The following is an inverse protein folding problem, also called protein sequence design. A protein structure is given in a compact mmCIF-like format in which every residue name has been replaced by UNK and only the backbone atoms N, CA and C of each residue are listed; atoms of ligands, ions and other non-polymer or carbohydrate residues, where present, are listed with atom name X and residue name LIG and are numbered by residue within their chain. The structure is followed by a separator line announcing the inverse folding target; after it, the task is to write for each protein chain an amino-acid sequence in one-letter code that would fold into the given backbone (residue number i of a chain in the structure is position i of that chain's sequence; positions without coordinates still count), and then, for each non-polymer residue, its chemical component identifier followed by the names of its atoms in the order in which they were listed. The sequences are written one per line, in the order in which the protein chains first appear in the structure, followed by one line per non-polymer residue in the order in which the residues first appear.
data_IF_339277327026
#
_entry.id   IF_339277327026
#
_cell.length_a   1.000
_cell.length_b   1.000
_cell.length_c   1.000
_cell.angle_alpha   90.00
_cell.angle_beta   90.00
_cell.angle_gamma   90.00
#
_symmetry.space_group_name_H-M   'P 1'
#
loop_
_entity.id
_entity.type
_entity.pdbx_description
1 polymer ?
#
# COMPACT_ATOMS: atom_id res chain seq x y z
N UNK A 1 -58.57 1.37 18.04
CA UNK A 1 -57.34 1.00 16.97
C UNK A 1 -57.20 1.54 15.79
N UNK A 2 -55.50 1.92 16.40
CA UNK A 2 -54.47 2.84 15.34
C UNK A 2 -53.08 3.02 15.70
N UNK A 3 -52.48 2.00 14.77
CA UNK A 3 -51.32 1.63 13.86
C UNK A 3 -49.60 1.77 15.10
N UNK A 4 -49.48 1.33 16.25
CA UNK A 4 -48.08 1.24 15.91
C UNK A 4 -46.98 1.57 14.78
N UNK A 5 -46.59 2.67 14.34
CA UNK A 5 -45.36 2.84 13.65
C UNK A 5 -44.24 1.65 13.37
N UNK A 6 -43.96 0.70 12.97
CA UNK A 6 -42.58 -0.32 13.42
C UNK A 6 -41.67 1.00 13.40
N UNK A 7 -40.69 0.96 14.12
CA UNK A 7 -39.23 1.56 13.85
C UNK A 7 -38.45 1.09 12.56
N UNK A 8 -38.54 1.77 11.56
CA UNK A 8 -37.75 1.26 10.51
C UNK A 8 -36.24 1.72 11.02
N UNK A 9 -35.43 0.88 11.28
CA UNK A 9 -34.18 0.44 11.76
C UNK A 9 -33.28 0.63 9.82
N UNK A 10 -32.77 2.15 10.08
CA UNK A 10 -31.79 2.10 9.12
C UNK A 10 -30.84 1.00 8.73
N UNK A 11 -30.93 -0.08 7.67
CA UNK A 11 -29.63 -0.78 7.48
C UNK A 11 -28.82 -0.23 7.67
N UNK A 12 -27.80 0.12 8.69
CA UNK A 12 -26.36 0.35 8.72
C UNK A 12 -25.59 -0.72 7.72
N UNK A 13 -25.52 -0.23 6.52
CA UNK A 13 -24.56 -1.03 5.79
C UNK A 13 -23.20 -0.59 6.58
N UNK A 14 -22.61 -1.30 7.63
CA UNK A 14 -21.48 -1.47 8.20
C UNK A 14 -20.77 -1.63 6.81
N UNK A 15 -19.43 -0.49 6.74
CA UNK A 15 -18.44 -1.04 5.46
C UNK A 15 -18.00 -1.50 6.42
N UNK A 16 -17.94 -3.09 6.60
CA UNK A 16 -16.84 -3.55 7.04
C UNK A 16 -15.82 -3.97 6.41
N UNK A 17 -14.46 -3.63 6.94
CA UNK A 17 -13.14 -2.72 6.11
C UNK A 17 -12.36 -3.94 5.95
N UNK A 18 -13.03 -4.87 4.82
CA UNK A 18 -12.78 -6.07 3.79
C UNK A 18 -10.98 -5.85 4.29
N UNK A 19 -10.54 -5.01 3.90
CA UNK A 19 -8.94 -4.89 3.57
C UNK A 19 -8.32 -5.44 4.73
N UNK A 20 -8.70 -5.08 5.93
CA UNK A 20 -8.11 -5.82 7.33
C UNK A 20 -9.03 -6.76 7.80
N UNK A 21 -9.62 -7.80 6.93
CA UNK A 21 -9.61 -9.26 7.06
C UNK A 21 -8.83 -9.84 6.41
N UNK A 22 -7.89 -8.79 5.63
CA UNK A 22 -6.98 -10.20 4.68
C UNK A 22 -5.61 -10.66 5.26
N UNK A 23 -5.31 -11.48 5.46
CA UNK A 23 -4.01 -12.10 5.54
C UNK A 23 -2.57 -10.91 5.20
N UNK A 24 -1.70 -10.80 6.03
CA UNK A 24 -0.75 -10.14 5.91
C UNK A 24 -0.39 -10.93 4.30
N UNK A 25 0.30 -12.43 3.90
CA UNK A 25 0.69 -12.07 2.90
C UNK A 25 -0.61 -12.26 1.23
N UNK A 26 -1.67 -11.71 1.87
CA UNK A 26 -2.73 -11.32 0.45
C UNK A 26 -2.19 -10.21 0.56
N UNK A 27 -2.51 -8.96 1.38
CA UNK A 27 -1.97 -7.94 1.34
C UNK A 27 -0.65 -7.80 0.39
N UNK A 28 0.74 -7.91 0.82
CA UNK A 28 1.86 -8.18 0.20
C UNK A 28 2.04 -8.53 -0.91
N UNK A 29 0.97 -9.42 -1.29
CA UNK A 29 0.88 -9.70 -2.45
C UNK A 29 0.51 -8.47 -3.54
N UNK A 30 -0.58 -8.28 -3.12
CA UNK A 30 -1.23 -6.71 -3.55
C UNK A 30 -0.72 -5.90 -3.80
N UNK A 31 0.27 -5.59 -2.89
CA UNK A 31 1.46 -4.64 -2.59
C UNK A 31 2.24 -4.36 -3.72
N UNK A 32 3.11 -5.98 -4.06
CA UNK A 32 3.96 -6.51 -5.08
C UNK A 32 3.22 -6.30 -6.24
N UNK A 33 1.79 -6.19 -6.76
CA UNK A 33 1.47 -5.38 -7.74
C UNK A 33 2.23 -3.89 -8.32
N UNK A 34 1.85 -3.40 -7.47
CA UNK A 34 1.88 -1.84 -7.45
C UNK A 34 3.30 -1.26 -7.40
N UNK A 35 3.47 0.06 -7.90
CA UNK A 35 4.67 0.89 -7.80
C UNK A 35 4.95 0.85 -6.35
N UNK A 36 6.31 0.87 -5.98
CA UNK A 36 6.80 1.39 -4.42
C UNK A 36 6.28 2.55 -4.10
N UNK A 37 6.51 3.63 -5.02
CA UNK A 37 5.85 4.83 -4.89
C UNK A 37 4.28 4.95 -4.31
N UNK A 38 3.52 3.99 -5.27
CA UNK A 38 2.17 3.84 -4.90
C UNK A 38 1.67 3.33 -3.58
N UNK A 39 2.54 2.50 -2.94
CA UNK A 39 2.44 1.22 -2.04
C UNK A 39 2.88 2.72 -0.69
N UNK A 40 3.74 2.82 -0.91
CA UNK A 40 4.12 3.90 0.13
C UNK A 40 2.78 5.07 0.37
N UNK A 41 2.19 5.59 -0.82
CA UNK A 41 0.99 6.07 -0.88
C UNK A 41 -0.24 5.84 0.22
N UNK A 42 -0.40 4.63 -0.67
CA UNK A 42 -1.62 3.62 0.05
C UNK A 42 -1.53 3.19 1.47
N UNK A 43 -0.38 3.16 2.23
CA UNK A 43 -0.02 3.05 3.49
C UNK A 43 -0.68 4.44 4.35
N UNK A 44 -1.92 5.33 4.03
CA UNK A 44 -2.26 5.95 5.04
C UNK A 44 -3.68 5.53 4.85
N UNK A 45 -4.09 4.19 4.32
CA UNK A 45 -5.49 3.45 4.71
C UNK A 45 -5.53 2.95 5.88
N UNK A 46 -3.97 2.37 6.26
CA UNK A 46 -3.98 1.70 7.85
C UNK A 46 -2.83 1.24 8.32
N UNK A 47 -2.52 1.10 9.17
CA UNK A 47 -1.03 1.03 9.80
C UNK A 47 -0.23 -0.53 9.50
N UNK A 48 -1.49 -1.36 9.53
CA UNK A 48 -0.99 -2.53 8.93
C UNK A 48 -0.23 -2.32 7.70
N UNK A 49 -1.11 -1.85 6.66
CA UNK A 49 -0.25 -1.05 5.20
C UNK A 49 1.21 -0.62 5.67
N UNK A 50 1.09 -0.01 6.07
CA UNK A 50 2.36 1.13 6.77
C UNK A 50 3.54 -0.11 7.13
N UNK A 51 3.15 -0.95 8.14
CA UNK A 51 4.16 -2.26 8.54
C UNK A 51 4.31 -2.91 7.44
N UNK A 52 3.60 -3.79 6.69
CA UNK A 52 3.60 -4.68 5.61
C UNK A 52 4.49 -4.14 4.51
N UNK A 53 4.83 -2.95 4.16
CA UNK A 53 5.04 -2.67 3.07
C UNK A 53 6.95 -2.67 2.91
N UNK A 54 7.22 -2.44 4.01
CA UNK A 54 8.58 -2.58 4.37
C UNK A 54 8.96 -4.44 4.08
N UNK A 55 8.22 -5.38 4.41
CA UNK A 55 8.49 -6.50 3.88
C UNK A 55 8.79 -7.20 2.75
N UNK A 56 8.35 -5.98 1.73
CA UNK A 56 8.40 -6.21 0.50
C UNK A 56 9.25 -6.40 -0.33
N UNK A 57 9.63 -7.87 -0.80
CA UNK A 57 10.46 -8.62 -1.48
C UNK A 57 11.12 -7.99 -2.59
N UNK A 58 9.94 -7.35 -3.48
CA UNK A 58 9.93 -6.90 -4.84
C UNK A 58 9.58 -5.22 -4.64
N UNK A 59 10.42 -4.37 -5.35
CA UNK A 59 10.45 -3.04 -5.36
C UNK A 59 10.01 -2.69 -6.45
N UNK A 60 9.71 -1.82 -7.23
CA UNK A 60 9.02 -1.18 -8.44
C UNK A 60 9.25 0.31 -8.59
N UNK A 61 10.39 0.76 -8.76
CA UNK A 61 10.79 1.98 -9.11
C UNK A 61 11.03 3.03 -10.04
N UNK A 62 10.18 3.89 -10.33
CA UNK A 62 10.52 4.39 -11.69
C UNK A 62 10.62 5.82 -11.18
N UNK A 63 11.58 6.66 -12.00
CA UNK A 63 12.25 7.42 -12.05
C UNK A 63 11.77 8.81 -13.19
N UNK A 64 10.46 7.98 -13.96
CA UNK A 64 9.80 9.28 -14.66
C UNK A 64 8.35 9.91 -14.09
N UNK A 65 8.39 9.52 -12.94
CA UNK A 65 7.23 9.92 -11.69
C UNK A 65 7.84 11.52 -10.90
N UNK A 66 9.21 11.74 -11.15
CA UNK A 66 10.28 12.54 -10.19
C UNK A 66 10.31 13.61 -11.44
N UNK A 67 10.71 14.97 -10.86
CA UNK A 67 11.22 16.27 -11.85
C UNK A 67 12.89 15.93 -11.72
N UNK A 68 13.39 14.84 -11.62
CA UNK A 68 14.87 14.77 -11.65
C UNK A 68 15.45 13.89 -11.17
N UNK A 69 16.92 13.40 -11.17
CA UNK A 69 17.10 12.10 -10.68
C UNK A 69 17.40 12.39 -9.50
N UNK A 70 17.72 13.59 -8.43
CA UNK A 70 18.07 14.05 -7.35
C UNK A 70 16.78 13.69 -6.43
N UNK A 71 15.67 14.31 -6.41
CA UNK A 71 14.50 13.80 -5.66
C UNK A 71 14.19 12.22 -5.80
N UNK A 72 14.55 11.88 -7.03
CA UNK A 72 14.21 9.98 -7.35
C UNK A 72 15.46 9.49 -6.20
N UNK A 73 16.32 9.77 -6.25
CA UNK A 73 17.60 9.29 -5.48
C UNK A 73 17.09 9.38 -3.65
N UNK A 74 16.63 10.65 -3.49
CA UNK A 74 16.45 10.71 -2.05
C UNK A 74 14.62 9.05 -1.78
N UNK A 75 14.45 9.38 -2.55
CA UNK A 75 13.16 8.64 -2.28
C UNK A 75 13.37 6.84 -1.95
N UNK A 76 14.42 7.03 -3.26
CA UNK A 76 15.20 5.74 -3.18
C UNK A 76 15.70 4.99 -1.70
N UNK A 77 16.82 6.12 -1.41
CA UNK A 77 17.33 6.03 -0.45
C UNK A 77 16.23 6.05 1.17
N UNK A 78 15.46 6.88 0.91
CA UNK A 78 14.28 6.73 1.95
C UNK A 78 13.62 5.01 2.02
N UNK A 79 13.37 4.88 0.74
CA UNK A 79 12.79 3.34 0.86
C UNK A 79 13.52 2.55 1.35
N UNK A 80 14.96 2.25 0.82
CA UNK A 80 16.07 1.22 1.42
C UNK A 80 15.95 1.84 2.88
N UNK A 81 16.41 2.40 3.19
CA UNK A 81 16.74 3.10 4.71
C UNK A 81 15.21 2.54 5.88
N UNK A 82 13.98 2.67 5.25
CA UNK A 82 12.85 2.30 6.10
C UNK A 82 12.44 0.50 6.11
N UNK A 83 13.28 0.07 5.22
CA UNK A 83 12.93 -1.54 4.88
C UNK A 83 13.33 -2.36 5.59
N UNK A 84 12.67 -3.24 6.01
CA UNK A 84 13.35 -4.45 6.83
C UNK A 84 14.29 -5.22 6.16
N UNK A 85 15.79 -4.96 6.61
CA UNK A 85 17.23 -5.71 5.78
C UNK A 85 16.96 -7.03 6.23
N UNK A 86 16.09 -7.75 7.19
CA UNK A 86 16.50 -8.80 7.34
C UNK A 86 15.54 -9.79 6.01
N UNK A 87 14.56 -9.16 5.11
CA UNK A 87 14.16 -9.95 4.22
C UNK A 87 14.93 -9.91 3.02
N UNK A 88 14.79 -10.77 2.05
CA UNK A 88 15.63 -10.47 0.71
C UNK A 88 14.58 -9.83 0.23
N UNK A 89 15.70 -8.71 -0.55
CA UNK A 89 15.02 -8.47 -1.46
C UNK A 89 15.02 -9.40 -2.99
N UNK A 90 13.98 -9.74 -3.76
CA UNK A 90 13.90 -10.88 -5.10
C UNK A 90 14.07 -10.09 -6.07
N UNK A 91 13.38 -8.95 -6.29
CA UNK A 91 13.42 -8.36 -7.23
C UNK A 91 13.62 -6.63 -7.20
N UNK A 92 14.00 -6.18 -8.35
CA UNK A 92 14.24 -4.78 -8.20
C UNK A 92 14.29 -4.06 -9.58
N UNK A 93 13.01 -3.69 -9.98
CA UNK A 93 12.73 -2.99 -11.22
C UNK A 93 12.76 -1.30 -10.81
N UNK A 94 14.14 -0.79 -11.86
CA UNK A 94 14.31 0.40 -11.82
C UNK A 94 14.31 1.17 -13.18
N UNK A 95 13.17 2.16 -13.36
CA UNK A 95 13.03 2.51 -14.76
C UNK A 95 13.50 3.97 -14.74
N UNK A 96 13.99 4.11 -15.86
CA UNK A 96 14.79 5.39 -16.37
C UNK A 96 14.06 6.19 -17.53
N UNK A 97 13.38 7.49 -17.67
CA UNK A 97 13.19 7.50 -18.68
C UNK A 97 14.15 8.02 -19.78
N UNK A 98 13.93 7.10 -21.13
CA UNK A 98 15.05 7.54 -22.33
C UNK A 98 15.44 6.43 -22.29
N UNK A 99 15.61 4.98 -21.50
CA UNK A 99 16.30 3.90 -21.88
C UNK A 99 15.05 2.26 -21.80
#
# INVERSE_FOLDING_TARGET
MGLKMGKLIPREVETEDMLSDLPDFVLLHIMGFMKTKDVVQTCVLSTRWMDLWKNLTTLKLNSSHFQGIVPFSEFVSSILSYRDGSISLLDVDLRFPGK
#
